data_IF_591907016293
#
_entry.id   IF_591907016293
#
_cell.length_a   1.000
_cell.length_b   1.000
_cell.length_c   1.000
_cell.angle_alpha   90.00
_cell.angle_beta   90.00
_cell.angle_gamma   90.00
#
_symmetry.space_group_name_H-M   'P 1'
#
loop_
_entity.id
_entity.type
_entity.pdbx_description
1 polymer ?
#
# COMPACT_ATOMS: atom_id res chain seq x y z
N UNK A 1 1.53 -16.37 26.43
CA UNK A 1 1.23 -15.14 26.04
C UNK A 1 1.92 -14.98 24.60
N UNK A 2 1.06 -15.39 23.11
CA UNK A 2 1.76 -14.58 22.07
C UNK A 2 2.34 -13.46 22.13
N UNK A 3 3.65 -13.28 21.26
CA UNK A 3 4.50 -12.51 21.16
C UNK A 3 3.81 -11.05 20.70
N UNK A 4 4.29 -9.67 21.04
CA UNK A 4 3.59 -8.53 20.41
C UNK A 4 5.06 -8.63 19.35
N UNK A 5 4.03 -7.89 18.09
CA UNK A 5 4.59 -7.18 17.08
C UNK A 5 6.06 -6.42 17.26
N UNK A 6 6.92 -6.89 16.70
CA UNK A 6 8.25 -6.12 16.76
C UNK A 6 8.91 -5.71 15.33
N UNK A 7 8.10 -5.62 14.52
CA UNK A 7 8.67 -5.32 13.51
C UNK A 7 8.67 -3.96 12.78
N UNK A 8 8.93 -3.50 11.58
CA UNK A 8 9.07 -2.09 11.13
C UNK A 8 7.47 -2.17 11.03
N UNK A 9 7.12 -0.96 11.16
CA UNK A 9 6.01 0.18 10.92
C UNK A 9 6.21 0.12 9.82
N UNK A 10 5.45 -0.09 8.81
CA UNK A 10 4.90 0.68 7.19
C UNK A 10 3.72 1.37 7.02
N UNK A 11 3.20 1.49 7.93
CA UNK A 11 1.92 2.31 8.14
C UNK A 11 2.36 4.14 7.26
N UNK A 12 1.30 4.13 6.73
CA UNK A 12 1.35 5.77 5.14
C UNK A 12 1.08 5.76 4.42
N UNK A 13 0.97 6.86 3.65
CA UNK A 13 0.40 6.91 2.14
C UNK A 13 1.83 7.14 1.68
N UNK A 14 1.74 6.30 0.58
CA UNK A 14 2.54 5.98 -0.42
C UNK A 14 2.42 6.49 -2.14
N UNK A 15 3.31 7.49 -2.77
CA UNK A 15 2.36 7.91 -3.94
C UNK A 15 3.23 6.75 -4.84
N UNK A 16 2.37 6.41 -5.26
CA UNK A 16 3.01 5.11 -6.70
C UNK A 16 3.17 5.47 -8.05
N UNK A 17 4.30 5.34 -9.01
CA UNK A 17 3.87 5.72 -10.19
C UNK A 17 4.34 4.13 -10.74
N UNK A 18 3.07 3.50 -12.23
CA UNK A 18 3.40 2.59 -12.36
C UNK A 18 2.79 2.43 -13.87
N UNK A 19 3.49 0.92 -14.29
CA UNK A 19 2.83 0.72 -15.86
C UNK A 19 2.35 -0.88 -16.00
N UNK A 20 1.30 -1.04 -16.56
CA UNK A 20 1.04 -2.55 -16.86
C UNK A 20 0.38 -2.38 -18.61
N UNK A 21 0.35 -3.45 -19.02
CA UNK A 21 -0.01 -3.86 -20.12
C UNK A 21 -1.32 -3.12 -20.92
N UNK A 22 -2.24 -3.03 -19.77
CA UNK A 22 -3.56 -2.70 -20.04
C UNK A 22 -4.06 -1.23 -20.47
N UNK A 23 -3.32 -0.69 -19.36
CA UNK A 23 -3.15 0.95 -19.11
C UNK A 23 -2.26 2.00 -19.50
N UNK A 24 -1.70 1.35 -19.54
CA UNK A 24 -0.26 1.87 -19.82
C UNK A 24 0.29 2.76 -18.58
N UNK A 25 1.09 4.24 -18.66
CA UNK A 25 1.70 4.52 -17.01
C UNK A 25 0.13 4.91 -16.38
N UNK A 26 0.35 5.03 -14.83
CA UNK A 26 -0.36 5.50 -14.28
C UNK A 26 0.20 6.48 -12.89
N UNK A 27 -0.50 7.04 -11.94
CA UNK A 27 -0.21 7.30 -10.62
C UNK A 27 -1.50 6.96 -9.95
N UNK A 28 -1.03 6.19 -8.81
CA UNK A 28 -1.91 6.11 -7.28
C UNK A 28 -1.36 6.38 -6.32
N UNK A 29 -2.32 6.23 -5.24
CA UNK A 29 -1.74 6.16 -3.80
C UNK A 29 -2.21 4.97 -3.06
N UNK A 30 -1.25 4.56 -2.22
CA UNK A 30 -1.08 3.55 -1.45
C UNK A 30 -1.04 3.61 -0.39
N UNK A 31 -2.45 3.07 0.55
CA UNK A 31 -2.26 3.74 1.95
C UNK A 31 -2.22 2.28 2.66
N UNK A 32 -1.04 2.14 3.86
CA UNK A 32 -0.85 0.87 4.17
C UNK A 32 -1.26 1.22 5.79
N UNK A 33 -1.87 0.61 6.45
CA UNK A 33 -2.63 0.80 7.96
C UNK A 33 -2.09 -0.55 8.65
N UNK A 34 -1.33 -0.58 9.46
CA UNK A 34 -0.95 -1.54 10.52
C UNK A 34 -2.24 -2.28 11.15
N UNK A 35 -2.20 -3.62 10.97
CA UNK A 35 -3.66 -3.96 12.10
C UNK A 35 -2.71 -4.42 13.62
N UNK A 36 -2.24 -3.67 14.72
CA UNK A 36 -1.52 -4.31 15.89
C UNK A 36 -2.24 -5.36 16.18
N UNK A 37 -3.25 -5.31 16.23
CA UNK A 37 -4.15 -6.84 17.60
C UNK A 37 -3.94 -8.62 16.57
N UNK A 38 -3.95 -7.76 15.01
CA UNK A 38 -3.57 -9.37 14.13
C UNK A 38 -2.08 -9.30 13.82
N UNK A 39 -1.30 -8.57 14.35
CA UNK A 39 0.11 -8.74 13.94
C UNK A 39 0.93 -9.00 15.41
N UNK A 40 1.76 -9.94 15.20
CA UNK A 40 2.81 -10.43 15.92
C UNK A 40 4.37 -11.00 15.72
N UNK A 41 5.18 -10.51 16.48
CA UNK A 41 6.45 -11.00 16.34
C UNK A 41 7.20 -10.17 14.76
N UNK A 42 7.87 -11.24 13.92
CA UNK A 42 7.94 -10.25 12.80
C UNK A 42 7.12 -9.68 11.26
N UNK A 43 6.12 -10.68 11.94
CA UNK A 43 5.11 -10.39 10.77
C UNK A 43 3.80 -9.01 11.09
N UNK A 44 3.39 -8.82 10.06
CA UNK A 44 2.92 -6.79 10.65
C UNK A 44 1.81 -7.62 9.37
N UNK A 45 0.18 -7.14 9.75
CA UNK A 45 -0.78 -7.29 8.97
C UNK A 45 -1.17 -5.83 8.28
N UNK A 46 -1.37 -5.91 7.46
CA UNK A 46 -2.12 -4.18 7.01
C UNK A 46 -3.64 -4.17 6.10
N UNK A 47 -4.28 -3.26 7.17
CA UNK A 47 -5.05 -3.16 5.91
C UNK A 47 -4.24 -2.41 4.59
N UNK A 48 -4.66 -2.61 3.30
CA UNK A 48 -4.21 -1.72 2.31
C UNK A 48 -5.41 -1.37 1.57
N UNK A 49 -5.18 0.17 1.30
CA UNK A 49 -5.89 1.08 -0.01
C UNK A 49 -5.02 1.26 -1.33
N UNK A 50 -6.02 1.25 -2.16
CA UNK A 50 -4.92 1.88 -3.31
C UNK A 50 -6.34 3.12 -3.76
N UNK A 51 -5.54 4.36 -4.28
CA UNK A 51 -6.70 5.59 -4.68
C UNK A 51 -6.24 6.39 -5.95
N UNK A 52 -6.97 5.91 -6.81
CA UNK A 52 -6.80 6.04 -8.43
C UNK A 52 -6.75 7.67 -8.51
N UNK A 53 -6.25 8.24 -9.68
CA UNK A 53 -6.49 10.01 -9.74
C UNK A 53 -8.28 10.23 -10.08
N UNK A 54 -9.29 9.26 -10.32
CA UNK A 54 -10.30 9.61 -10.63
C UNK A 54 -10.89 9.20 -9.37
N UNK A 55 -10.06 9.21 -8.16
CA UNK A 55 -10.61 8.66 -6.95
C UNK A 55 -11.85 7.49 -6.53
N UNK A 56 -11.35 6.58 -7.13
CA UNK A 56 -11.76 5.09 -7.38
C UNK A 56 -10.97 4.57 -6.00
N UNK A 57 -11.69 3.91 -5.15
CA UNK A 57 -10.86 3.40 -4.18
C UNK A 57 -10.90 1.82 -4.15
N UNK A 58 -10.18 0.80 -3.65
CA UNK A 58 -9.68 -0.11 -3.97
C UNK A 58 -9.19 -0.98 -2.92
N UNK A 59 -9.91 -1.97 -2.31
CA UNK A 59 -9.59 -2.48 -0.43
C UNK A 59 -8.54 -4.05 -0.77
N UNK A 60 -7.85 -4.02 0.06
CA UNK A 60 -7.22 -5.59 0.10
C UNK A 60 -6.13 -5.37 1.67
N UNK A 61 -5.30 -5.98 1.59
CA UNK A 61 -4.68 -6.78 2.97
C UNK A 61 -3.33 -6.70 2.71
N UNK A 62 -2.20 -6.70 3.20
CA UNK A 62 -0.88 -6.97 3.07
C UNK A 62 -0.06 -7.77 4.02
N UNK A 63 0.66 -8.47 4.25
CA UNK A 63 1.22 -9.27 4.72
C UNK A 63 2.48 -9.05 4.94
N UNK A 64 3.62 -8.30 5.65
CA UNK A 64 4.73 -8.54 5.93
C UNK A 64 5.41 -9.19 6.73
N UNK A 65 6.97 -9.98 6.03
CA UNK A 65 7.25 -10.79 6.92
C UNK A 65 8.73 -9.73 7.04
N UNK A 66 9.39 -9.33 8.28
CA UNK A 66 10.35 -8.22 8.06
C UNK A 66 10.24 -7.28 7.35
N UNK A 67 11.04 -7.32 5.74
CA UNK A 67 10.96 -6.00 5.17
C UNK A 67 10.04 -6.48 3.40
N UNK A 68 9.68 -7.90 4.00
CA UNK A 68 9.11 -8.41 2.30
C UNK A 68 7.81 -8.79 2.54
N UNK A 69 7.16 -8.47 1.60
CA UNK A 69 5.62 -7.57 1.68
C UNK A 69 5.21 -8.92 0.44
N UNK A 70 3.66 -9.12 1.25
CA UNK A 70 2.84 -9.43 -0.32
C UNK A 70 1.64 -8.67 0.10
N UNK A 71 0.89 -8.11 -1.00
CA UNK A 71 -0.73 -7.80 -1.51
C UNK A 71 -1.56 -8.22 -2.22
N UNK A 72 -2.90 -8.40 -1.57
CA UNK A 72 -3.79 -8.95 -2.29
C UNK A 72 -4.65 -7.21 -2.21
N UNK A 73 -5.54 -7.34 -3.66
CA UNK A 73 -6.27 -6.29 -3.81
C UNK A 73 -7.57 -6.72 -4.19
N UNK A 74 -8.84 -6.39 -3.88
CA UNK A 74 -10.13 -6.99 -4.50
C UNK A 74 -10.48 -5.22 -5.82
N UNK A 75 -10.76 -5.40 -6.71
CA UNK A 75 -11.40 -4.59 -7.55
C UNK A 75 -12.77 -4.56 -7.38
N UNK A 76 -13.51 -4.89 -6.38
CA UNK A 76 -14.43 -4.60 -6.13
C UNK A 76 -15.57 -3.96 -6.98
N UNK A 77 -15.27 -2.90 -7.54
CA UNK A 77 -16.19 -2.02 -8.32
C UNK A 77 -16.26 -2.25 -9.73
N UNK A 78 -15.57 -3.44 -9.94
CA UNK A 78 -15.14 -4.46 -11.65
C UNK A 78 -15.80 -5.76 -11.55
N UNK A 79 -15.75 -6.76 -10.78
CA UNK A 79 -16.38 -7.59 -10.02
C UNK A 79 -16.29 -8.30 -8.67
N UNK A 80 -16.66 -9.09 -8.71
CA UNK A 80 -16.37 -10.07 -7.68
C UNK A 80 -15.39 -11.26 -7.76
N UNK A 81 -14.41 -11.11 -8.77
CA UNK A 81 -13.90 -12.16 -9.32
C UNK A 81 -12.42 -11.42 -9.31
N UNK A 82 -12.05 -10.11 -9.73
CA UNK A 82 -11.26 -8.93 -10.01
C UNK A 82 -10.41 -8.95 -8.79
N UNK A 83 -8.94 -9.56 -8.57
CA UNK A 83 -8.20 -9.37 -7.73
C UNK A 83 -6.42 -9.37 -8.22
N UNK A 84 -6.15 -8.33 -7.96
CA UNK A 84 -4.68 -8.93 -7.83
C UNK A 84 -3.71 -9.39 -6.55
N UNK A 85 -2.52 -9.30 -6.74
CA UNK A 85 -1.76 -10.24 -6.06
C UNK A 85 -0.72 -9.62 -6.18
N UNK A 86 0.59 -9.36 -5.31
CA UNK A 86 1.84 -8.69 -5.73
C UNK A 86 3.02 -8.77 -4.39
N UNK A 87 3.86 -8.60 -4.61
CA UNK A 87 4.73 -8.93 -4.21
C UNK A 87 5.90 -7.41 -3.98
N UNK A 88 7.29 -7.61 -3.12
CA UNK A 88 7.59 -6.20 -2.34
C UNK A 88 8.55 -6.66 -1.54
N UNK A 89 9.81 -5.79 -1.67
CA UNK A 89 10.72 -5.65 -0.85
C UNK A 89 10.86 -3.87 -0.23
N UNK A 90 10.34 -3.58 0.83
CA UNK A 90 10.38 -2.20 1.36
C UNK A 90 11.67 -1.94 2.22
N UNK A 91 12.52 -0.83 1.03
CA UNK A 91 13.24 -0.05 1.92
C UNK A 91 13.14 1.14 2.60
N UNK A 92 14.71 1.49 2.63
CA UNK A 92 14.71 3.13 2.79
C UNK A 92 15.10 3.67 1.44
N UNK A 93 14.71 4.66 0.57
CA UNK A 93 15.63 5.28 -0.60
C UNK A 93 16.37 5.84 -0.13
N UNK A 94 17.47 6.89 -1.08
CA UNK A 94 18.22 7.80 -0.92
C UNK A 94 18.19 9.16 0.14
N UNK A 95 16.63 9.38 0.04
CA UNK A 95 16.30 10.52 0.76
C UNK A 95 15.62 9.70 2.06
N UNK A 96 15.81 8.75 2.60
CA UNK A 96 15.45 7.93 3.92
C UNK A 96 14.42 7.76 3.70
N UNK A 97 13.39 7.37 3.17
CA UNK A 97 11.73 7.34 2.64
C UNK A 97 11.44 6.08 2.74
N UNK A 98 10.61 5.35 3.38
CA UNK A 98 10.13 3.85 3.23
C UNK A 98 9.89 3.71 1.63
N UNK A 99 10.21 3.18 0.70
CA UNK A 99 9.82 3.16 -0.90
C UNK A 99 9.87 1.34 -1.32
N UNK A 100 9.17 1.19 -1.95
CA UNK A 100 9.24 -0.35 -2.82
C UNK A 100 8.92 -0.58 -4.04
N UNK A 101 9.14 -1.77 -4.40
CA UNK A 101 8.56 -1.83 -6.41
C UNK A 101 7.63 -3.20 -5.86
N UNK A 102 6.61 -2.75 -6.21
CA UNK A 102 5.76 -3.68 -6.30
C UNK A 102 5.17 -4.41 -7.52
N UNK A 103 5.58 -5.81 -7.70
CA UNK A 103 5.39 -6.57 -8.76
C UNK A 103 3.49 -7.53 -8.53
N UNK A 104 2.62 -7.18 -9.71
CA UNK A 104 1.60 -7.45 -9.54
C UNK A 104 1.31 -8.49 -10.71
N UNK A 105 0.29 -9.03 -10.11
CA UNK A 105 -0.49 -9.79 -11.46
C UNK A 105 -2.26 -9.58 -11.22
N UNK A 106 -2.49 -9.14 -12.25
CA UNK A 106 -4.32 -8.86 -11.81
C UNK A 106 -4.72 -9.90 -12.54
N UNK A 107 -5.65 -10.52 -12.04
CA UNK A 107 -6.85 -11.78 -12.76
C UNK A 107 -7.70 -10.47 -13.75
N UNK A 108 -7.40 -10.15 -14.69
CA UNK A 108 -8.62 -9.98 -15.53
C UNK A 108 -9.03 -11.45 -16.51
N UNK A 109 -10.72 -11.33 -16.42
CA UNK A 109 -11.50 -12.23 -17.86
C UNK A 109 -10.75 -13.06 -18.94
N UNK A 110 -9.25 -12.93 -18.83
CA UNK A 110 -8.69 -13.46 -19.91
C UNK A 110 -7.00 -14.34 -19.25
N UNK A 111 -6.20 -13.88 -19.56
CA UNK A 111 -4.90 -14.01 -19.45
C UNK A 111 -4.31 -13.33 -18.06
N UNK A 112 -4.72 -12.40 -17.38
CA UNK A 112 -4.27 -11.67 -16.46
C UNK A 112 -3.72 -10.73 -17.29
N UNK A 113 -3.33 -9.48 -16.12
CA UNK A 113 -2.01 -8.57 -16.63
C UNK A 113 -1.18 -8.08 -15.28
N UNK A 114 0.03 -8.20 -16.35
CA UNK A 114 1.16 -8.29 -15.40
C UNK A 114 1.55 -6.64 -14.74
N UNK A 115 1.78 -5.86 -14.11
CA UNK A 115 2.15 -4.85 -13.66
C UNK A 115 3.62 -4.58 -12.60
N UNK A 116 4.12 -3.68 -12.68
CA UNK A 116 4.70 -3.07 -11.71
C UNK A 116 4.49 -1.43 -11.34
N UNK A 117 4.51 -1.36 -10.00
CA UNK A 117 4.33 -0.15 -9.76
C UNK A 117 5.77 -0.12 -8.53
N UNK A 118 6.56 1.37 -8.64
CA UNK A 118 7.68 2.05 -7.70
C UNK A 118 6.85 3.17 -6.59
N UNK A 119 6.76 2.90 -5.37
CA UNK A 119 6.14 3.78 -4.60
C UNK A 119 6.81 4.42 -3.68
N UNK A 120 7.15 5.29 -2.85
CA UNK A 120 7.78 6.30 -1.91
C UNK A 120 6.89 6.84 -0.84
N UNK A 121 6.73 6.54 0.23
CA UNK A 121 5.95 6.94 1.45
C UNK A 121 6.50 8.38 1.18
N UNK A 122 5.02 9.11 1.36
CA UNK A 122 4.79 10.37 2.18
C UNK A 122 5.37 11.22 3.10
N UNK A 123 5.64 12.63 2.62
CA UNK A 123 6.33 12.71 4.26
C UNK A 123 4.96 13.20 5.52
N UNK A 124 5.23 12.53 6.62
CA UNK A 124 4.44 12.45 7.85
C UNK A 124 4.25 13.80 7.85
N UNK A 125 3.24 14.30 7.19
CA UNK A 125 2.78 15.82 8.08
C UNK A 125 2.26 15.35 8.90
N UNK A 126 2.54 15.63 10.12
CA UNK A 126 2.42 15.43 11.18
C UNK A 126 1.02 16.80 11.18
N UNK A 127 -0.02 16.26 11.51
CA UNK A 127 -1.22 17.30 11.94
C UNK A 127 -0.76 18.09 12.38
N UNK A 128 -0.82 19.26 10.83
CA UNK A 128 -0.96 20.47 10.70
C UNK A 128 -1.51 21.05 12.14
N UNK A 129 -1.35 21.38 13.41
CA UNK A 129 -1.80 21.55 14.95
C UNK A 129 -2.68 22.43 13.98
N UNK A 130 -4.17 22.73 13.92
CA UNK A 130 -4.84 23.59 13.81
C UNK A 130 -4.73 24.95 15.15
N UNK A 131 -3.98 25.47 14.17
CA UNK A 131 -4.08 27.37 14.79
C UNK A 131 -5.36 27.63 15.52
N UNK A 132 -5.95 27.73 16.59
CA UNK A 132 -6.98 28.14 17.05
C UNK A 132 -7.00 29.87 16.76
N UNK A 133 -7.95 29.98 16.12
CA UNK A 133 -8.52 31.53 15.68
C UNK A 133 -7.97 32.43 17.29
N UNK A 134 -7.46 33.39 16.78
CA UNK A 134 -7.05 34.56 18.03
C UNK A 134 -8.32 35.24 17.66
N UNK A 135 -9.31 35.46 19.00
CA UNK A 135 -10.51 35.96 19.05
C UNK A 135 -9.63 37.43 19.34
N UNK A 136 -10.32 38.23 18.64
CA UNK A 136 -10.17 39.71 19.41
C UNK A 136 -11.48 40.24 18.82
#
# INVERSE_FOLDING_TARGET
>A
AKPNFVGANYSGTYTCKGNNNKVGNYQVQAKLMLNRAASRGNIGIYDFHVETENSFVYKGKAVANLNKVAFTLSMTELSSSEFSTGIATIQKNKAGKYAYTNHYYEIDSNIGTYGKEYCVAQANTKAKKSVKPATT
#
